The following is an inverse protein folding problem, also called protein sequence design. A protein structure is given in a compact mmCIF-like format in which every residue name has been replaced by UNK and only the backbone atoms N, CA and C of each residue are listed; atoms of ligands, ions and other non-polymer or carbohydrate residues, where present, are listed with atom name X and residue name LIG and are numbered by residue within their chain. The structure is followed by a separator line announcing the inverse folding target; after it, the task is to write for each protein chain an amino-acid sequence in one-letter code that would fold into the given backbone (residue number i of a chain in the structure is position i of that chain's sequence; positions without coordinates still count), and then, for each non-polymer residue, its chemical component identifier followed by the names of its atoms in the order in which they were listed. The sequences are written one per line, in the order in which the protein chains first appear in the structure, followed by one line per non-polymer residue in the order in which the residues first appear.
data_IF_888789408123
#
_entry.id   IF_888789408123
#
_cell.length_a   1.000
_cell.length_b   1.000
_cell.length_c   1.000
_cell.angle_alpha   90.00
_cell.angle_beta   90.00
_cell.angle_gamma   90.00
#
_symmetry.space_group_name_H-M   'P 1'
#
loop_
_entity.id
_entity.type
_entity.pdbx_description
1 polymer ?
#
# COMPACT_ATOMS: atom_id res chain seq x y z
N UNK A 1 1.69 -17.33 -19.23
CA UNK A 1 0.07 -16.85 -19.22
C UNK A 1 -0.39 -15.94 -18.52
N UNK A 2 -0.74 -14.14 -18.92
CA UNK A 2 -0.81 -13.24 -18.32
C UNK A 2 -2.24 -13.78 -17.53
N UNK A 3 -2.74 -13.81 -16.18
CA UNK A 3 -3.62 -13.74 -15.76
C UNK A 3 -5.08 -12.87 -16.29
N UNK A 4 -6.06 -13.49 -16.25
CA UNK A 4 -7.37 -12.41 -16.94
C UNK A 4 -7.88 -11.96 -15.96
N UNK A 5 -8.52 -10.92 -16.04
CA UNK A 5 -9.28 -9.84 -15.03
C UNK A 5 -9.90 -10.40 -13.90
N UNK A 6 -10.70 -11.55 -14.18
CA UNK A 6 -11.41 -12.36 -13.18
C UNK A 6 -10.59 -12.92 -12.19
N UNK A 7 -9.57 -13.59 -12.76
CA UNK A 7 -8.44 -14.89 -11.78
C UNK A 7 -7.45 -13.60 -11.07
N UNK A 8 -7.63 -12.42 -11.40
CA UNK A 8 -6.98 -11.36 -10.20
C UNK A 8 -7.87 -11.19 -9.16
N UNK A 9 -9.52 -10.56 -10.03
CA UNK A 9 -10.44 -10.18 -8.86
C UNK A 9 -10.39 -11.37 -7.73
N UNK A 10 -10.47 -13.03 -7.77
CA UNK A 10 -10.76 -14.15 -7.20
C UNK A 10 -9.29 -13.57 -6.08
N UNK A 11 -7.94 -13.33 -6.45
CA UNK A 11 -6.84 -13.53 -5.92
C UNK A 11 -6.35 -12.09 -4.70
N UNK A 12 -7.60 -11.29 -4.92
CA UNK A 12 -7.39 -10.13 -4.42
C UNK A 12 -7.35 -9.96 -2.60
N UNK A 13 -6.56 -9.54 -2.05
CA UNK A 13 -6.00 -9.53 -0.66
C UNK A 13 -6.37 -8.29 -0.19
N UNK A 14 -6.42 -8.05 1.26
CA UNK A 14 -6.66 -6.70 2.06
C UNK A 14 -5.46 -6.80 2.81
N UNK A 15 -4.53 -6.06 3.16
CA UNK A 15 -3.97 -5.53 4.35
C UNK A 15 -4.28 -4.30 4.63
N UNK A 16 -4.38 -4.31 6.40
CA UNK A 16 -4.79 -2.80 6.55
C UNK A 16 -3.48 -2.99 8.01
N UNK A 17 -3.46 -1.34 8.50
CA UNK A 17 -2.69 -0.77 8.99
C UNK A 17 -3.07 0.20 9.86
N UNK A 18 -3.34 0.82 11.43
CA UNK A 18 -3.38 1.49 11.46
C UNK A 18 -2.14 2.27 12.19
N UNK A 19 -1.65 3.17 11.30
CA UNK A 19 -0.54 4.26 11.02
C UNK A 19 -0.35 4.72 12.15
N UNK A 20 1.08 5.56 12.33
CA UNK A 20 1.57 6.09 13.74
C UNK A 20 2.73 7.32 12.95
N UNK A 21 3.00 7.57 13.69
CA UNK A 21 4.45 9.04 13.48
C UNK A 21 5.46 8.46 13.31
N UNK A 22 5.57 6.64 13.57
CA UNK A 22 7.38 6.01 13.15
C UNK A 22 6.45 5.05 11.53
N UNK A 23 7.85 5.15 10.92
CA UNK A 23 7.47 4.24 9.58
C UNK A 23 7.29 2.26 10.26
N UNK A 24 6.33 2.21 9.57
CA UNK A 24 5.67 0.98 10.21
C UNK A 24 4.96 0.30 8.73
N UNK A 25 5.77 -1.05 8.84
CA UNK A 25 5.27 -1.81 7.33
C UNK A 25 4.05 -2.27 7.71
N UNK A 26 3.35 -2.04 6.60
CA UNK A 26 2.07 -2.57 6.03
C UNK A 26 1.81 -4.52 6.21
N UNK A 27 3.03 -4.92 5.77
CA UNK A 27 3.50 -6.43 6.03
C UNK A 27 4.11 -6.95 7.02
N UNK A 28 3.49 -8.25 7.74
CA UNK A 28 4.60 -8.61 8.89
C UNK A 28 5.25 -9.12 8.66
N UNK A 29 5.67 -9.67 7.26
CA UNK A 29 7.02 -9.53 6.52
C UNK A 29 7.09 -9.57 4.92
N UNK A 30 8.25 -9.45 4.47
CA UNK A 30 8.81 -8.92 3.22
C UNK A 30 7.89 -9.93 2.54
N UNK A 31 7.82 -9.90 0.74
CA UNK A 31 7.46 -10.09 -0.35
C UNK A 31 8.06 -11.30 0.05
N UNK A 32 7.57 -12.28 -0.37
CA UNK A 32 8.64 -13.81 -0.64
C UNK A 32 9.21 -13.51 -2.51
N UNK A 33 10.83 -13.83 -2.35
CA UNK A 33 11.75 -14.09 -3.11
C UNK A 33 10.65 -14.85 -4.99
N UNK A 34 10.06 -15.17 -4.33
CA UNK A 34 9.86 -16.25 -5.81
C UNK A 34 8.13 -15.96 -5.77
N UNK A 35 7.84 -14.32 -5.11
CA UNK A 35 6.49 -13.50 -5.72
C UNK A 35 6.97 -12.31 -5.99
N UNK A 36 6.14 -11.70 -6.85
CA UNK A 36 5.88 -10.30 -6.96
C UNK A 36 4.34 -9.63 -6.44
N UNK A 37 4.49 -8.77 -5.69
CA UNK A 37 3.26 -8.09 -5.25
C UNK A 37 2.78 -6.86 -5.71
N UNK A 38 1.57 -7.26 -6.13
CA UNK A 38 0.83 -5.57 -7.07
C UNK A 38 -0.17 -5.20 -6.24
N UNK A 39 -0.29 -3.92 -6.05
CA UNK A 39 -0.65 -3.20 -5.26
C UNK A 39 -1.63 -2.06 -5.95
N UNK A 40 -3.00 -2.57 -6.17
CA UNK A 40 -3.86 -1.45 -6.68
C UNK A 40 -4.33 -0.52 -6.60
N UNK A 41 -4.82 -0.57 -5.50
CA UNK A 41 -5.12 0.13 -4.46
C UNK A 41 -4.76 0.51 -3.12
N UNK A 42 -4.60 1.81 -2.73
CA UNK A 42 -4.46 2.33 -1.57
C UNK A 42 -5.89 3.32 -1.12
N UNK A 43 -6.13 2.65 0.32
CA UNK A 43 -6.90 3.92 1.03
C UNK A 43 -6.71 4.38 2.46
N UNK A 44 -6.93 5.34 2.41
CA UNK A 44 -6.36 6.41 3.76
C UNK A 44 -7.46 6.87 4.72
N UNK A 45 -7.75 6.99 5.68
CA UNK A 45 -8.83 7.23 6.50
C UNK A 45 -8.50 8.40 7.24
N UNK A 46 -8.90 9.67 7.79
CA UNK A 46 -8.23 10.48 8.22
C UNK A 46 -8.73 10.07 9.78
N UNK A 47 -8.26 10.60 10.97
CA UNK A 47 -8.50 10.34 12.49
C UNK A 47 -9.51 11.63 13.15
N UNK A 48 -9.76 12.19 12.21
CA UNK A 48 -10.57 13.07 13.22
C UNK A 48 -9.86 14.50 12.71
N UNK A 49 -8.47 15.01 12.29
CA UNK A 49 -8.04 15.83 11.88
C UNK A 49 -7.23 15.53 10.64
N UNK A 50 -6.55 17.04 10.19
CA UNK A 50 -6.03 17.08 8.49
C UNK A 50 -4.61 16.64 9.15
N UNK A 51 -3.94 15.26 8.30
CA UNK A 51 -2.50 14.79 8.30
C UNK A 51 -2.20 14.60 6.70
N UNK A 52 -0.78 14.55 6.81
CA UNK A 52 0.01 14.07 5.48
C UNK A 52 0.58 12.64 6.22
N UNK A 53 1.02 11.68 5.22
CA UNK A 53 0.68 10.46 5.01
C UNK A 53 1.97 10.28 4.12
N UNK A 54 3.24 9.81 4.70
CA UNK A 54 4.11 9.35 3.28
C UNK A 54 4.24 8.03 3.18
N UNK A 55 4.61 7.08 2.29
CA UNK A 55 4.21 5.49 1.21
C UNK A 55 5.64 5.59 0.85
N UNK A 56 6.38 4.75 1.46
CA UNK A 56 7.84 4.47 1.08
C UNK A 56 7.86 3.16 0.72
N UNK A 57 8.16 2.49 -0.52
CA UNK A 57 9.15 0.95 -0.33
C UNK A 57 10.45 0.83 0.28
N UNK A 58 10.25 0.00 1.01
CA UNK A 58 11.34 -0.71 1.95
C UNK A 58 12.35 -1.86 1.01
N UNK A 59 13.37 -1.50 0.31
CA UNK A 59 14.39 -2.38 -0.62
C UNK A 59 14.54 -3.47 0.34
N UNK A 60 15.63 -4.26 0.18
CA UNK A 60 16.16 -5.67 0.29
C UNK A 60 17.13 -5.19 1.45
N UNK A 61 17.97 -3.72 1.39
CA UNK A 61 19.15 -3.43 2.65
C UNK A 61 18.58 -2.78 3.62
N UNK A 62 17.00 -2.77 3.35
CA UNK A 62 16.24 -2.14 4.74
C UNK A 62 16.38 -0.36 4.51
N UNK A 63 17.22 0.32 3.03
CA UNK A 63 16.75 1.27 2.63
C UNK A 63 15.33 1.84 2.24
N UNK A 64 14.86 2.95 2.27
CA UNK A 64 13.22 3.61 2.18
C UNK A 64 13.17 4.03 0.78
N UNK A 65 12.91 3.89 -0.39
CA UNK A 65 12.26 4.70 -1.51
C UNK A 65 11.07 5.19 -1.38
N UNK A 66 10.76 6.69 -1.40
CA UNK A 66 9.74 7.12 -1.50
C UNK A 66 9.10 7.46 -2.91
N UNK A 67 7.72 7.00 -2.57
CA UNK A 67 6.53 6.88 -3.48
C UNK A 67 5.74 7.91 -3.77
N UNK A 68 5.09 7.76 -2.40
CA UNK A 68 4.16 9.10 -2.55
C UNK A 68 4.44 10.25 -1.42
N UNK A 69 4.90 11.13 -1.70
CA UNK A 69 4.98 12.32 -0.70
C UNK A 69 3.79 12.96 -0.11
N UNK A 70 3.91 13.52 0.99
CA UNK A 70 2.98 14.01 1.98
C UNK A 70 1.46 14.00 1.40
N UNK A 71 0.94 12.50 1.09
CA UNK A 71 -0.41 12.13 0.81
C UNK A 71 -1.31 13.06 1.85
N UNK A 72 -1.74 13.93 1.37
CA UNK A 72 -2.80 15.01 2.66
C UNK A 72 -4.23 13.79 2.48
N UNK A 73 -4.39 13.85 3.98
CA UNK A 73 -5.71 12.85 4.47
C UNK A 73 -6.55 13.87 5.88
N UNK A 74 -7.78 14.30 4.73
CA UNK A 74 -8.45 15.23 5.66
C UNK A 74 -9.58 14.41 6.78
N UNK A 75 -9.72 15.25 8.00
CA UNK A 75 -10.20 14.69 8.64
C UNK A 75 -11.36 13.33 9.10
N UNK A 76 -11.94 14.02 7.77
CA UNK A 76 -13.56 13.32 7.81
C UNK A 76 -13.54 12.30 6.83
N UNK A 77 -12.51 12.95 5.45
CA UNK A 77 -12.64 12.33 4.30
C UNK A 77 -11.72 10.80 4.15
N UNK A 78 -11.83 10.15 3.05
CA UNK A 78 -10.68 9.16 2.58
C UNK A 78 -10.13 9.24 1.54
N UNK A 79 -8.83 9.37 1.63
CA UNK A 79 -8.38 9.06 -0.04
C UNK A 79 -8.01 7.91 -0.78
N UNK A 80 -7.76 7.79 -1.74
CA UNK A 80 -7.91 6.47 -2.41
C UNK A 80 -6.93 7.16 -3.51
N UNK A 81 -5.95 6.03 -3.74
CA UNK A 81 -4.96 6.18 -4.41
C UNK A 81 -5.02 4.88 -5.28
N UNK A 82 -4.81 4.76 -6.69
CA UNK A 82 -5.61 5.61 -7.25
C UNK A 82 -6.90 6.23 -7.35
N UNK A 83 -6.98 7.26 -7.38
CA UNK A 83 -8.32 7.87 -7.41
C UNK A 83 -9.30 7.21 -7.68
N UNK A 84 -10.56 6.60 -8.22
CA UNK A 84 -11.62 6.02 -9.06
C UNK A 84 -11.97 4.57 -8.58
N UNK A 85 -12.11 3.88 -9.52
CA UNK A 85 -12.46 2.46 -9.50
C UNK A 85 -10.93 1.46 -9.66
N UNK A 86 -11.19 0.48 -8.70
CA UNK A 86 -10.03 -0.61 -8.83
C UNK A 86 -10.12 -1.07 -10.21
N UNK A 87 -8.73 -0.91 -11.07
CA UNK A 87 -7.98 -1.28 -12.00
C UNK A 87 -7.38 -2.59 -11.44
N UNK A 88 -7.63 -3.62 -11.95
CA UNK A 88 -6.55 -4.85 -11.27
C UNK A 88 -5.36 -5.22 -12.27
N UNK A 89 -5.54 -5.05 -13.37
CA UNK A 89 -4.46 -5.26 -14.27
C UNK A 89 -3.25 -4.05 -14.27
N UNK A 90 -3.62 -2.23 -13.73
CA UNK A 90 -2.75 -1.64 -13.41
C UNK A 90 -2.05 -0.99 -12.11
N UNK A 91 -1.57 -1.94 -11.81
CA UNK A 91 -1.33 -2.01 -9.93
C UNK A 91 -0.80 -0.52 -9.91
N UNK A 92 -0.59 0.25 -9.06
CA UNK A 92 0.26 1.56 -9.09
C UNK A 92 1.24 1.36 -8.38
N UNK A 93 1.51 0.14 -7.70
CA UNK A 93 2.72 -0.10 -7.00
C UNK A 93 2.70 -1.72 -6.93
N UNK A 94 4.54 -1.87 -7.49
CA UNK A 94 4.78 -3.36 -7.77
C UNK A 94 6.25 -3.63 -6.93
N UNK A 95 5.82 -4.82 -6.11
CA UNK A 95 6.86 -4.95 -4.74
C UNK A 95 7.50 -6.47 -5.21
N UNK A 96 9.14 -6.37 -5.17
CA UNK A 96 9.39 -7.14 -6.05
C UNK A 96 10.08 -8.28 -4.40
N UNK A 97 10.27 -9.19 -5.09
CA UNK A 97 11.06 -10.44 -3.71
C UNK A 97 11.53 -9.52 -2.79
N UNK A 98 11.49 -10.14 -1.68
CA UNK A 98 12.68 -9.17 -0.95
C UNK A 98 12.24 -8.05 -0.09
N UNK A 99 11.50 -7.24 -0.82
CA UNK A 99 10.83 -6.10 -0.20
C UNK A 99 9.53 -6.14 0.33
N UNK A 100 9.16 -4.65 1.06
CA UNK A 100 7.80 -4.22 1.60
C UNK A 100 7.74 -2.62 1.54
N UNK A 101 6.16 -2.25 1.95
CA UNK A 101 6.09 -1.28 1.83
C UNK A 101 5.46 -1.01 3.19
N UNK A 102 6.40 0.52 3.33
CA UNK A 102 6.42 1.68 4.85
C UNK A 102 4.91 2.74 4.76
N UNK A 103 4.45 2.74 5.71
CA UNK A 103 3.85 4.11 6.07
C UNK A 103 4.44 4.78 6.71
N UNK A 104 4.46 6.15 7.11
CA UNK A 104 4.41 6.95 8.00
C UNK A 104 3.33 7.90 8.13
N UNK A 105 2.70 8.79 9.13
CA UNK A 105 2.05 9.76 9.40
C UNK A 105 2.58 10.93 9.93
N UNK A 106 2.26 12.15 9.64
CA UNK A 106 2.82 12.74 10.42
C UNK A 106 2.03 13.58 11.57
N UNK A 107 1.69 13.10 12.11
CA UNK A 107 1.15 12.24 13.70
C UNK A 107 -0.75 12.14 13.70
N UNK A 108 -0.79 11.36 14.51
CA UNK A 108 -2.10 10.89 14.90
C UNK A 108 -1.93 9.25 15.05
N UNK A 109 -2.80 8.99 14.06
CA UNK A 109 -3.12 7.58 13.88
C UNK A 109 -4.31 7.01 12.67
N UNK A 110 -4.20 7.31 11.70
CA UNK A 110 -4.64 7.75 10.59
C UNK A 110 -4.73 5.97 10.08
N UNK A 111 -5.64 5.34 9.44
CA UNK A 111 -5.85 3.96 9.24
C UNK A 111 -5.66 3.83 7.56
N UNK A 112 -4.87 2.71 7.31
CA UNK A 112 -4.67 2.12 5.92
C UNK A 112 -4.78 1.42 5.79
N UNK A 113 -5.41 1.00 4.33
CA UNK A 113 -6.13 -0.69 3.64
C UNK A 113 -5.54 -0.22 2.40
N UNK A 114 -4.60 -1.45 2.01
CA UNK A 114 -4.18 -1.68 0.26
C UNK A 114 -5.03 -2.89 0.13
N UNK A 115 -5.11 -2.58 -0.74
CA UNK A 115 -6.00 -3.79 -2.05
C UNK A 115 -4.71 -4.53 -3.20
N UNK A 116 -4.53 -5.64 -3.32
CA UNK A 116 -3.37 -6.16 -3.41
C UNK A 116 -3.43 -7.45 -4.37
N UNK A 117 -2.84 -8.28 -5.00
CA UNK A 117 -2.65 -9.98 -5.45
C UNK A 117 -1.16 -9.84 -5.50
N UNK A 118 -0.82 -11.35 -5.47
CA UNK A 118 0.44 -12.01 -5.54
C UNK A 118 0.36 -12.84 -6.67
N UNK A 119 1.42 -12.41 -7.62
CA UNK A 119 1.93 -13.17 -8.77
C UNK A 119 3.14 -13.85 -8.65
N UNK A 120 3.16 -15.36 -8.86
CA UNK A 120 4.34 -16.20 -8.60
C UNK A 120 4.87 -16.24 -9.77
N UNK A 121 6.16 -15.99 -10.03
CA UNK A 121 7.17 -16.15 -10.80
C UNK A 121 7.67 -17.35 -11.29
#
# INVERSE_FOLDING_TARGET
MALTEDQIRERLKIAQLTLSTSRQNIFSSDVPERVKRNIVKIFLFGDGTNRTVEIEKVEEDDTYTMWFDNVNVTATDNVQLPAGAINVKAPIIVLEGGTNLSFIASAGAPECTICYWDDEL
#
